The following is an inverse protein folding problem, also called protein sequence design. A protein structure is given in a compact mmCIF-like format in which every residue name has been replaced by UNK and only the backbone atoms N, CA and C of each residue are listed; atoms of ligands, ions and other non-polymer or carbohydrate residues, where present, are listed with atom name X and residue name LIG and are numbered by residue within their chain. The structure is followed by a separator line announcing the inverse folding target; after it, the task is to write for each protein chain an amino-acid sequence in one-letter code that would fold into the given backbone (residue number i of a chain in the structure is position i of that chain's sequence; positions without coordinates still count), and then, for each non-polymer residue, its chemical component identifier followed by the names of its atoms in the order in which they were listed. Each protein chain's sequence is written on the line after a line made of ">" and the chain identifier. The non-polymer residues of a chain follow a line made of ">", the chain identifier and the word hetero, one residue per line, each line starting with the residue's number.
data_IF_827574895519
#
_entry.id   IF_827574895519
#
_cell.length_a   1.000
_cell.length_b   1.000
_cell.length_c   1.000
_cell.angle_alpha   90.00
_cell.angle_beta   90.00
_cell.angle_gamma   90.00
#
_symmetry.space_group_name_H-M   'P 1'
#
loop_
_entity.id
_entity.type
_entity.pdbx_description
1 polymer ?
#
# COMPACT_ATOMS: atom_id res chain seq x y z
N UNK A 1 -9.08 1.53 27.21
CA UNK A 1 -8.06 2.13 28.39
C UNK A 1 -6.89 2.34 27.81
N UNK A 2 -6.44 3.78 27.48
CA UNK A 2 -4.96 3.78 27.47
C UNK A 2 -4.77 5.47 28.88
N UNK A 3 -3.88 4.53 29.51
CA UNK A 3 -3.14 5.40 30.58
C UNK A 3 -2.74 6.87 30.11
N UNK A 4 -2.96 7.99 30.88
CA UNK A 4 -3.17 9.44 30.76
C UNK A 4 -1.38 9.23 30.83
N UNK A 5 -0.59 8.53 31.61
CA UNK A 5 1.03 8.78 32.05
C UNK A 5 1.79 8.42 31.27
N UNK A 6 1.45 7.19 30.00
CA UNK A 6 1.92 7.02 29.08
C UNK A 6 1.83 7.96 27.73
N UNK A 7 3.47 8.75 27.60
CA UNK A 7 3.79 9.08 26.16
C UNK A 7 2.84 8.43 24.91
N UNK A 8 2.19 9.46 24.12
CA UNK A 8 1.98 9.38 22.91
C UNK A 8 2.65 8.48 22.09
N UNK A 9 4.03 8.87 22.15
CA UNK A 9 5.16 7.82 21.56
C UNK A 9 4.79 6.59 21.30
N UNK A 10 4.81 6.15 22.74
CA UNK A 10 4.75 5.08 23.58
C UNK A 10 3.69 3.97 23.24
N UNK A 11 2.33 4.79 23.43
CA UNK A 11 1.12 4.24 23.06
C UNK A 11 0.65 3.66 21.30
N UNK A 12 1.80 4.77 20.46
CA UNK A 12 1.19 4.66 18.83
C UNK A 12 2.69 3.14 18.79
N UNK A 13 3.64 2.76 19.67
CA UNK A 13 4.33 2.28 19.57
C UNK A 13 3.83 0.59 19.89
N UNK A 14 2.91 0.76 21.18
CA UNK A 14 2.20 -0.43 21.64
C UNK A 14 1.04 -0.52 20.52
N UNK A 15 0.37 0.62 19.97
CA UNK A 15 -0.39 0.31 18.89
C UNK A 15 -0.04 -1.09 17.54
N UNK A 16 1.23 -0.29 17.31
CA UNK A 16 2.19 -1.06 16.10
C UNK A 16 2.22 -1.98 16.53
N UNK A 17 2.55 -2.23 17.65
CA UNK A 17 3.40 -4.04 18.28
C UNK A 17 2.35 -4.90 18.20
N UNK A 18 1.41 -4.50 18.90
CA UNK A 18 -0.08 -5.65 19.00
C UNK A 18 -1.04 -5.43 18.26
N UNK A 19 -1.75 -4.43 18.18
CA UNK A 19 -3.05 -4.25 17.24
C UNK A 19 -2.50 -4.50 15.88
N UNK A 20 -1.76 -3.55 15.21
CA UNK A 20 -1.75 -3.71 13.92
C UNK A 20 -1.39 -4.81 13.43
N UNK A 21 -0.34 -5.89 14.02
CA UNK A 21 -0.10 -6.93 13.12
C UNK A 21 -1.19 -7.74 12.99
N UNK A 22 -2.18 -7.96 14.35
CA UNK A 22 -3.05 -8.39 14.40
C UNK A 22 -4.04 -8.50 13.57
N UNK A 23 -4.46 -7.21 12.80
CA UNK A 23 -5.17 -6.80 12.08
C UNK A 23 -4.83 -6.94 10.09
N UNK A 24 -3.32 -7.22 10.49
CA UNK A 24 -2.55 -7.72 9.11
C UNK A 24 -1.84 -8.95 8.80
N UNK A 25 -2.12 -9.65 9.98
CA UNK A 25 -1.83 -11.09 10.00
C UNK A 25 -2.06 -11.73 8.51
N UNK A 26 -3.04 -11.53 7.76
CA UNK A 26 -3.53 -12.18 6.19
C UNK A 26 -3.18 -11.24 5.20
N UNK A 27 -2.05 -10.53 5.15
CA UNK A 27 -1.71 -9.37 4.50
C UNK A 27 -1.76 -10.17 3.20
N UNK A 28 -1.28 -10.89 2.59
CA UNK A 28 -1.23 -11.89 1.27
C UNK A 28 -2.93 -12.31 0.71
N UNK A 29 -3.62 -12.26 0.99
CA UNK A 29 -4.99 -12.11 1.15
C UNK A 29 -5.85 -10.96 1.29
N UNK A 30 -5.37 -10.15 2.12
CA UNK A 30 -6.10 -8.71 2.46
C UNK A 30 -5.71 -7.59 1.24
N UNK A 31 -4.77 -7.90 0.17
CA UNK A 31 -4.42 -6.61 -0.70
C UNK A 31 -5.86 -6.45 -1.23
N UNK A 32 -6.18 -7.66 -2.01
CA UNK A 32 -7.59 -7.89 -2.84
C UNK A 32 -8.83 -7.38 -2.28
N UNK A 33 -9.03 -6.28 -0.52
CA UNK A 33 -10.10 -6.34 0.16
C UNK A 33 -10.96 -5.04 -1.19
N UNK A 34 -11.93 -5.19 -1.03
CA UNK A 34 -13.07 -4.23 -1.88
C UNK A 34 -12.96 -3.15 -0.87
N UNK A 35 -12.95 -1.93 -1.60
CA UNK A 35 -13.21 -0.82 -1.15
C UNK A 35 -13.72 -0.03 0.57
N UNK A 36 -15.51 -0.64 0.05
CA UNK A 36 -16.19 -0.66 1.28
C UNK A 36 -15.19 -1.28 2.50
N UNK A 37 -14.62 -2.56 2.59
CA UNK A 37 -13.71 -3.52 3.56
C UNK A 37 -12.63 -2.93 3.72
N UNK A 38 -12.26 -2.12 2.74
CA UNK A 38 -10.62 -1.05 3.00
C UNK A 38 -10.89 -0.20 4.00
N UNK A 39 -12.14 0.42 3.79
CA UNK A 39 -12.30 1.70 3.94
C UNK A 39 -13.24 1.23 5.92
N UNK A 40 -13.77 0.11 6.44
CA UNK A 40 -13.98 -0.30 7.55
C UNK A 40 -13.15 -0.32 8.25
N UNK A 41 -11.59 -1.14 7.53
CA UNK A 41 -10.18 -1.28 8.21
C UNK A 41 -9.45 0.31 8.21
N UNK A 42 -9.32 0.91 7.23
CA UNK A 42 -9.37 2.36 7.64
C UNK A 42 -9.86 3.22 8.69
N UNK A 43 -10.99 3.09 9.05
CA UNK A 43 -12.07 3.58 10.06
C UNK A 43 -11.61 2.84 11.28
N UNK A 44 -11.86 1.73 11.54
CA UNK A 44 -10.97 0.99 12.58
C UNK A 44 -9.40 1.37 13.10
N UNK A 45 -8.75 1.67 11.88
CA UNK A 45 -7.35 2.18 12.52
C UNK A 45 -7.12 3.35 12.97
N UNK A 46 -8.12 4.50 12.11
CA UNK A 46 -8.14 5.78 12.95
C UNK A 46 -8.85 6.45 14.18
N UNK A 47 -9.85 5.60 13.98
CA UNK A 47 -10.58 5.42 15.58
C UNK A 47 -9.41 5.01 16.81
N UNK A 48 -8.86 3.91 16.72
CA UNK A 48 -7.96 3.65 17.36
C UNK A 48 -6.21 4.21 17.81
N UNK A 49 -6.03 4.98 16.39
CA UNK A 49 -4.92 6.03 16.25
C UNK A 49 -5.66 7.62 17.51
N UNK A 50 -6.70 7.96 17.05
CA UNK A 50 -7.40 9.03 17.81
C UNK A 50 -7.48 8.58 19.39
N UNK A 51 -7.79 7.57 19.80
CA UNK A 51 -8.09 7.01 20.97
C UNK A 51 -6.21 6.93 21.52
N UNK A 52 -5.59 6.52 20.88
CA UNK A 52 -3.79 6.64 21.15
C UNK A 52 -3.59 7.75 21.46
N UNK A 53 -3.54 8.75 20.54
CA UNK A 53 -3.48 10.31 20.68
C UNK A 53 -4.27 11.32 21.47
N UNK A 54 -4.80 10.59 22.21
CA UNK A 54 -6.28 11.99 22.07
C UNK A 54 -6.86 12.98 21.12
N UNK A 55 -6.57 12.55 20.15
CA UNK A 55 -6.44 13.26 18.88
C UNK A 55 -8.05 13.24 18.61
N UNK A 56 -9.01 14.04 19.07
CA UNK A 56 -10.81 13.75 18.80
C UNK A 56 -11.31 14.90 17.73
N UNK A 57 -10.86 16.29 18.58
CA UNK A 57 -11.41 17.27 17.84
C UNK A 57 -10.37 18.07 17.73
N UNK A 58 -10.65 19.17 16.52
CA UNK A 58 -9.74 20.19 16.46
C UNK A 58 -9.73 21.75 17.27
N UNK A 59 -8.83 22.20 17.57
CA UNK A 59 -9.03 22.99 18.31
C UNK A 59 -9.05 24.45 17.29
N UNK A 60 -8.41 24.93 16.20
CA UNK A 60 -8.70 25.65 14.78
C UNK A 60 -10.02 25.64 15.07
N UNK A 61 -11.08 24.75 14.72
CA UNK A 61 -12.62 24.38 14.44
C UNK A 61 -13.70 24.94 15.73
N UNK A 62 -12.85 25.53 17.00
CA UNK A 62 -13.35 25.86 17.92
C UNK A 62 -13.62 24.34 18.25
N UNK A 63 -13.18 23.04 18.38
CA UNK A 63 -13.84 21.94 18.45
C UNK A 63 -15.21 21.44 18.16
N UNK A 64 -15.95 22.06 17.05
CA UNK A 64 -17.06 21.93 16.11
C UNK A 64 -16.83 20.50 15.45
N UNK A 65 -15.64 20.50 15.02
CA UNK A 65 -14.80 19.87 13.64
C UNK A 65 -14.16 18.29 14.36
N UNK A 66 -14.04 17.21 13.61
CA UNK A 66 -12.71 16.34 14.12
C UNK A 66 -11.52 16.69 13.19
N UNK A 67 -10.29 16.32 14.39
CA UNK A 67 -9.27 16.37 13.30
C UNK A 67 -9.00 15.67 12.14
N UNK A 68 -8.63 16.17 10.73
CA UNK A 68 -8.34 15.70 9.71
C UNK A 68 -7.93 14.41 9.57
N UNK A 69 -8.09 13.14 9.23
CA UNK A 69 -7.03 11.74 8.79
C UNK A 69 -5.90 12.34 8.40
N UNK A 70 -5.90 13.21 7.76
CA UNK A 70 -3.76 13.37 7.48
C UNK A 70 -3.50 13.68 8.29
N UNK A 71 -3.56 14.73 9.14
CA UNK A 71 -3.00 15.49 10.11
C UNK A 71 -2.59 14.15 11.31
N UNK A 72 -4.12 13.23 11.27
CA UNK A 72 -3.46 12.13 12.44
C UNK A 72 -2.63 11.46 12.21
N UNK A 73 -2.84 10.72 10.86
CA UNK A 73 -1.67 10.00 10.59
C UNK A 73 0.23 11.09 10.52
N UNK A 74 0.19 11.75 9.90
CA UNK A 74 1.46 12.23 10.46
C UNK A 74 1.74 12.59 11.36
N UNK A 75 0.75 13.52 12.39
CA UNK A 75 1.07 13.19 13.94
C UNK A 75 1.76 11.78 14.53
N UNK A 76 1.04 10.67 13.79
CA UNK A 76 1.01 9.19 14.40
C UNK A 76 2.67 9.27 13.48
N UNK A 77 3.01 9.53 12.86
CA UNK A 77 3.72 8.88 11.61
C UNK A 77 4.16 7.66 11.19
N UNK A 78 2.96 6.88 11.11
CA UNK A 78 2.97 5.97 10.43
C UNK A 78 2.25 5.56 9.38
N UNK A 79 2.84 4.58 8.33
CA UNK A 79 2.32 4.53 7.29
C UNK A 79 0.62 4.11 7.31
N UNK A 80 -0.22 4.55 6.13
CA UNK A 80 -1.63 4.04 6.12
C UNK A 80 -1.91 2.92 5.89
N UNK A 81 -3.09 2.24 6.90
CA UNK A 81 -3.12 0.55 6.77
C UNK A 81 -2.93 0.24 5.61
N UNK A 82 -3.57 0.20 4.27
CA UNK A 82 -3.74 -0.21 2.91
C UNK A 82 -2.07 -0.13 2.74
N UNK A 83 -1.53 1.15 2.48
CA UNK A 83 0.30 0.77 2.33
C UNK A 83 0.83 -0.20 2.84
N UNK A 84 0.72 -0.23 4.43
CA UNK A 84 0.98 -1.39 4.98
C UNK A 84 0.72 -2.63 4.42
N UNK A 85 -0.33 -2.71 4.92
CA UNK A 85 -0.42 -4.08 3.89
C UNK A 85 -0.25 -4.53 2.64
N UNK A 86 -0.28 -3.43 1.73
CA UNK A 86 0.87 -3.62 0.14
C UNK A 86 1.88 -4.42 0.43
N UNK A 87 3.11 -3.37 1.49
CA UNK A 87 4.36 -3.14 2.10
C UNK A 87 4.57 -4.96 2.53
N UNK A 88 3.68 -5.17 3.54
CA UNK A 88 3.65 -6.94 3.92
C UNK A 88 3.48 -7.80 2.85
N UNK A 89 2.69 -7.64 2.13
CA UNK A 89 2.41 -8.20 1.01
C UNK A 89 3.92 -8.42 0.03
N UNK A 90 4.12 -7.33 -0.43
CA UNK A 90 5.61 -7.18 -1.25
C UNK A 90 6.52 -8.19 -0.64
N UNK A 91 6.58 -8.03 0.89
CA UNK A 91 7.38 -8.65 1.84
C UNK A 91 7.41 -10.05 1.53
N UNK A 92 6.59 -10.42 1.80
CA UNK A 92 5.81 -11.57 1.81
C UNK A 92 6.52 -12.62 0.70
N UNK A 93 6.40 -11.98 -0.53
CA UNK A 93 6.48 -12.76 -1.70
C UNK A 93 7.82 -12.53 -2.25
N UNK A 94 8.75 -11.70 -1.64
CA UNK A 94 10.14 -11.52 -1.71
C UNK A 94 10.81 -12.58 -1.08
N UNK A 95 9.90 -12.93 -0.25
CA UNK A 95 10.71 -13.64 1.40
C UNK A 95 10.67 -15.52 0.78
N UNK A 96 9.50 -15.59 -0.07
CA UNK A 96 9.06 -17.30 -0.33
C UNK A 96 10.16 -17.26 -1.64
N UNK A 97 9.94 -16.29 -2.35
CA UNK A 97 11.14 -16.72 -3.14
C UNK A 97 12.95 -17.18 -2.84
N UNK A 98 13.17 -16.65 -1.56
CA UNK A 98 14.30 -16.95 -1.10
C UNK A 98 14.30 -18.59 -0.14
N UNK A 99 13.18 -18.83 -0.54
CA UNK A 99 12.92 -20.38 0.70
C UNK A 99 13.42 -21.27 0.36
N UNK A 100 14.22 -21.78 0.76
CA UNK A 100 14.44 -23.54 0.61
C UNK A 100 13.46 -24.71 0.32
N UNK A 101 12.32 -24.36 0.47
CA UNK A 101 11.08 -25.25 0.37
C UNK A 101 10.53 -24.63 -0.73
N UNK A 102 10.92 -25.45 -1.68
CA UNK A 102 9.99 -25.33 -3.53
C UNK A 102 8.88 -25.32 -3.82
N UNK A 103 7.92 -25.78 -2.30
CA UNK A 103 6.43 -25.76 -2.56
C UNK A 103 6.37 -24.29 -2.22
N UNK A 104 6.84 -23.96 -1.54
CA UNK A 104 6.78 -22.18 -0.88
C UNK A 104 7.16 -21.58 -2.05
N UNK A 105 8.45 -21.80 -2.49
CA UNK A 105 8.87 -21.06 -3.73
C UNK A 105 7.97 -20.87 -4.96
N UNK A 106 6.91 -22.28 -5.26
CA UNK A 106 5.94 -21.27 -6.25
C UNK A 106 5.04 -20.99 -5.83
N UNK A 107 5.38 -20.40 -4.81
CA UNK A 107 4.51 -19.06 -4.90
C UNK A 107 4.96 -18.12 -5.10
N UNK A 108 6.02 -17.40 -5.68
CA UNK A 108 6.38 -16.28 -6.19
C UNK A 108 6.36 -16.84 -7.31
N UNK A 109 5.93 -17.60 -8.32
CA UNK A 109 5.74 -17.68 -9.59
C UNK A 109 4.39 -17.87 -10.06
N UNK A 110 3.24 -16.42 -10.16
CA UNK A 110 2.18 -16.46 -10.61
C UNK A 110 2.67 -17.34 -12.03
N UNK A 111 1.45 -18.58 -12.09
CA UNK A 111 0.70 -19.17 -13.20
C UNK A 111 -0.21 -17.86 -13.97
N UNK A 112 0.52 -17.13 -15.22
CA UNK A 112 -0.32 -16.53 -16.08
C UNK A 112 -1.74 -17.11 -16.43
N UNK A 113 -1.86 -17.64 -16.83
CA UNK A 113 -2.80 -18.89 -17.08
C UNK A 113 -4.41 -18.89 -16.53
N UNK A 114 -3.72 -19.09 -14.92
CA UNK A 114 -4.57 -19.15 -14.12
C UNK A 114 -5.25 -17.51 -13.19
N UNK A 115 -4.04 -16.84 -13.43
CA UNK A 115 -4.42 -15.35 -12.98
C UNK A 115 -5.27 -14.91 -13.95
N UNK A 116 -5.41 -15.02 -15.30
CA UNK A 116 -6.08 -14.49 -16.51
C UNK A 116 -7.15 -15.04 -16.18
N UNK A 117 -7.50 -16.27 -15.74
CA UNK A 117 -8.85 -16.53 -16.02
C UNK A 117 -9.97 -16.20 -14.49
N UNK A 118 -8.92 -16.29 -13.23
CA UNK A 118 -9.20 -15.77 -11.68
C UNK A 118 -9.31 -14.19 -12.42
N UNK A 119 -8.80 -13.22 -12.79
CA UNK A 119 -9.39 -12.04 -13.35
C UNK A 119 -11.09 -12.26 -13.60
N UNK A 120 -11.05 -12.45 -14.40
CA UNK A 120 -12.77 -12.90 -14.97
C UNK A 120 -13.25 -13.14 -14.12
N UNK A 121 -13.55 -13.93 -13.43
CA UNK A 121 -14.69 -14.27 -12.21
C UNK A 121 -13.75 -13.98 -10.73
N UNK A 122 -13.14 -13.29 -10.72
CA UNK A 122 -12.99 -12.41 -9.47
C UNK A 122 -12.68 -13.27 -8.39
N UNK A 123 -12.91 -14.76 -8.63
CA UNK A 123 -11.59 -15.72 -7.64
C UNK A 123 -10.40 -15.58 -6.97
N UNK A 124 -9.92 -14.21 -7.21
CA UNK A 124 -8.31 -14.64 -7.27
C UNK A 124 -7.39 -14.61 -6.16
N UNK A 125 -6.20 -15.92 -6.67
CA UNK A 125 -5.46 -16.45 -5.63
C UNK A 125 -4.47 -14.72 -5.49
N UNK A 126 -4.08 -15.20 -3.82
CA UNK A 126 -2.81 -14.56 -3.68
C UNK A 126 -1.42 -14.23 -4.17
N UNK A 127 -1.10 -15.14 -5.20
CA UNK A 127 -0.06 -15.04 -5.91
C UNK A 127 -0.23 -14.26 -6.99
N UNK A 128 -1.51 -14.17 -7.20
CA UNK A 128 -1.85 -13.05 -8.45
C UNK A 128 -1.34 -11.53 -7.98
N UNK A 129 -1.01 -11.14 -7.07
CA UNK A 129 -0.33 -10.02 -6.31
C UNK A 129 1.06 -9.67 -7.14
N UNK A 130 1.63 -10.71 -7.10
CA UNK A 130 3.19 -10.07 -8.23
C UNK A 130 2.57 -9.38 -10.14
N UNK A 131 1.62 -10.04 -10.19
CA UNK A 131 1.22 -9.61 -11.38
C UNK A 131 0.41 -8.75 -11.77
N UNK A 132 0.03 -8.15 -10.17
CA UNK A 132 -1.09 -6.97 -10.42
C UNK A 132 -0.01 -5.69 -9.83
N UNK A 133 0.87 -6.23 -8.97
CA UNK A 133 1.84 -4.99 -8.46
C UNK A 133 2.51 -5.16 -9.54
N UNK A 134 3.15 -5.89 -10.67
CA UNK A 134 4.35 -5.66 -11.60
C UNK A 134 3.06 -4.50 -12.94
N UNK A 135 1.82 -4.37 -13.31
CA UNK A 135 1.38 -3.94 -14.03
C UNK A 135 0.84 -2.77 -13.03
N UNK A 136 1.23 -2.61 -11.60
CA UNK A 136 0.48 -1.16 -11.32
C UNK A 136 -0.58 -0.94 -11.03
N UNK A 137 -1.49 -1.75 -10.87
CA UNK A 137 -3.01 -1.89 -10.46
C UNK A 137 -3.08 -1.84 -9.40
N UNK A 138 -2.61 -2.16 -8.42
CA UNK A 138 -2.28 -2.42 -7.10
C UNK A 138 -2.18 -0.93 -5.57
N UNK A 139 -1.12 -0.47 -6.64
CA UNK A 139 -0.37 1.20 -5.94
C UNK A 139 0.17 2.07 -7.38
N UNK A 140 -0.52 3.03 -7.19
CA UNK A 140 0.16 4.11 -8.24
C UNK A 140 1.56 5.02 -7.87
N UNK A 141 1.85 5.53 -8.98
CA UNK A 141 3.44 6.11 -8.84
C UNK A 141 3.03 7.47 -7.34
N UNK A 142 1.87 7.83 -6.85
CA UNK A 142 2.44 8.44 -6.23
C UNK A 142 1.85 8.13 -4.71
N UNK A 143 2.30 6.46 -4.91
CA UNK A 143 2.11 5.47 -3.70
C UNK A 143 0.65 5.37 -3.31
N UNK A 144 -0.88 5.67 -3.82
CA UNK A 144 -2.02 5.55 -3.69
C UNK A 144 -2.19 4.03 -4.00
N UNK A 145 -3.10 3.44 -2.77
CA UNK A 145 -3.46 1.94 -2.92
C UNK A 145 -4.96 1.49 -4.09
N UNK A 146 -4.48 2.63 -4.89
CA UNK A 146 -5.67 2.34 -5.79
C UNK A 146 -6.73 1.49 -6.28
N UNK A 147 -6.08 0.52 -5.97
CA UNK A 147 -7.16 -1.18 -6.10
C UNK A 147 -8.50 -1.05 -4.82
N UNK A 148 -7.52 -0.63 -3.55
CA UNK A 148 -8.39 -0.91 -2.09
C UNK A 148 -9.54 0.35 -2.62
N UNK A 149 -9.54 1.17 -3.29
CA UNK A 149 -10.25 2.61 -3.79
C UNK A 149 -11.64 2.14 -4.75
N UNK A 150 -11.08 1.27 -5.54
CA UNK A 150 -12.17 0.99 -6.66
C UNK A 150 -13.59 0.10 -6.43
N UNK A 151 -14.43 0.25 -6.96
CA UNK A 151 -15.85 0.34 -6.09
C UNK A 151 -15.76 -1.25 -6.73
N UNK A 152 -16.08 -2.36 -5.79
CA UNK A 152 -16.11 -3.80 -6.20
C UNK A 152 -17.78 -4.17 -5.40
N UNK A 153 -18.84 -5.16 -6.25
CA UNK A 153 -19.87 -5.43 -5.42
C UNK A 153 -19.34 -6.78 -4.99
N UNK A 154 -19.96 -7.04 -3.96
CA UNK A 154 -19.84 -8.98 -3.19
C UNK A 154 -19.65 -9.55 -4.17
N UNK A 155 -21.08 -9.38 -4.76
CA UNK A 155 -21.69 -10.53 -5.74
C UNK A 155 -20.23 -10.34 -7.25
N UNK A 156 -19.74 -9.11 -7.66
CA UNK A 156 -18.22 -9.22 -8.49
C UNK A 156 -17.02 -8.85 -8.23
N UNK A 157 -16.41 -9.94 -7.97
CA UNK A 157 -15.14 -9.16 -7.12
C UNK A 157 -13.90 -9.32 -8.29
N UNK A 158 -14.01 -9.37 -9.80
CA UNK A 158 -13.39 -8.21 -10.93
C UNK A 158 -12.48 -7.45 -10.41
N UNK A 159 -11.24 -7.86 -10.96
CA UNK A 159 -10.50 -6.49 -10.84
C UNK A 159 -10.34 -5.81 -12.26
N UNK A 160 -9.89 -4.66 -12.57
CA UNK A 160 -9.86 -3.83 -13.33
C UNK A 160 -8.52 -4.74 -14.16
N UNK A 161 -8.18 -5.00 -15.72
CA UNK A 161 -7.18 -5.37 -16.26
C UNK A 161 -6.31 -4.79 -16.26
N UNK A 162 -5.86 -3.49 -16.27
CA UNK A 162 -5.24 -2.90 -16.44
C UNK A 162 -5.09 -1.16 -16.09
N UNK A 163 -3.80 -0.79 -15.59
CA UNK A 163 -4.06 0.86 -15.24
C UNK A 163 -4.55 1.63 -15.91
N UNK A 164 -4.77 1.53 -16.90
CA UNK A 164 -5.56 2.68 -18.17
C UNK A 164 -6.73 2.62 -17.95
N UNK A 165 -7.47 0.96 -17.81
CA UNK A 165 -8.83 0.79 -17.61
C UNK A 165 -9.32 1.14 -16.73
N UNK A 166 -8.73 1.61 -15.52
CA UNK A 166 -8.91 2.16 -14.20
C UNK A 166 -8.66 3.81 -14.25
N UNK A 167 -7.79 4.33 -15.15
CA UNK A 167 -7.86 5.46 -15.64
C UNK A 167 -9.45 6.06 -16.17
N UNK A 168 -9.36 5.57 -16.94
CA UNK A 168 -10.37 5.34 -18.21
C UNK A 168 -11.90 6.26 -17.47
N UNK A 169 -11.85 5.36 -15.85
CA UNK A 169 -13.46 4.62 -15.26
C UNK A 169 -12.99 5.51 -13.87
N UNK A 170 -12.75 6.59 -13.82
CA UNK A 170 -12.88 7.03 -12.29
C UNK A 170 -13.78 7.27 -11.51
N UNK A 171 -15.06 7.27 -12.13
CA UNK A 171 -16.03 7.31 -11.79
C UNK A 171 -16.39 5.80 -10.55
N UNK A 172 -15.05 4.98 -10.78
CA UNK A 172 -15.55 3.68 -10.27
C UNK A 172 -14.69 3.62 -8.71
N UNK A 173 -14.11 4.94 -8.48
CA UNK A 173 -13.10 5.32 -7.49
C UNK A 173 -14.10 5.79 -6.66
N UNK A 174 -13.53 5.03 -4.91
CA UNK A 174 -14.72 5.78 -3.95
C UNK A 174 -13.89 6.05 -2.85
N UNK A 175 -14.52 6.42 -2.11
CA UNK A 175 -13.90 7.27 -0.36
C UNK A 175 -12.40 8.45 -0.93
N UNK A 176 -12.13 9.16 -0.01
CA UNK A 176 -11.09 9.53 -0.04
C UNK A 176 -9.52 8.59 0.04
N UNK A 177 -8.89 9.19 -1.14
CA UNK A 177 -7.73 8.48 -1.53
C UNK A 177 -6.14 9.62 -1.30
N UNK A 178 -6.40 10.33 0.28
CA UNK A 178 -4.94 11.18 0.77
C UNK A 178 -4.99 10.26 1.65
N UNK A 179 -3.48 10.32 1.55
CA UNK A 179 -2.36 9.62 2.37
C UNK A 179 -1.22 10.18 2.90
N UNK A 180 -0.89 9.92 3.81
CA UNK A 180 0.03 10.83 5.01
C UNK A 180 1.33 11.00 3.81
N UNK A 181 2.55 11.97 4.76
CA UNK A 181 3.16 12.80 4.40
C UNK A 181 4.38 11.62 4.29
N UNK A 182 4.22 10.62 5.28
CA UNK A 182 5.48 10.02 5.03
C UNK A 182 5.26 8.53 4.00
N UNK A 183 4.00 8.07 3.78
CA UNK A 183 4.06 7.59 2.15
C UNK A 183 3.86 8.18 1.23
N UNK A 184 3.93 9.32 0.92
CA UNK A 184 4.09 10.08 -0.46
C UNK A 184 5.70 10.11 -0.78
N UNK A 185 6.50 10.22 0.47
CA UNK A 185 8.07 9.95 0.48
C UNK A 185 8.44 8.42 0.22
N UNK A 186 7.49 7.47 0.59
CA UNK A 186 8.15 6.49 0.72
C UNK A 186 9.19 5.78 -0.54
N UNK A 187 9.93 5.19 -0.87
CA UNK A 187 10.79 4.52 -2.06
C UNK A 187 10.95 3.03 -1.94
N UNK A 188 10.42 2.28 -1.17
CA UNK A 188 10.39 0.86 -1.10
C UNK A 188 10.20 -0.11 -2.21
N UNK A 189 9.42 0.66 -3.02
CA UNK A 189 9.43 0.34 -4.51
C UNK A 189 10.28 -0.06 -5.41
N UNK A 190 11.58 0.96 -5.10
CA UNK A 190 12.42 0.90 -5.99
C UNK A 190 13.57 -0.04 -5.43
N UNK A 191 13.41 -0.47 -4.32
CA UNK A 191 14.63 -1.53 -3.94
C UNK A 191 14.36 -2.75 -4.79
N UNK A 192 15.80 -3.14 -4.84
CA UNK A 192 15.80 -4.81 -6.05
C UNK A 192 15.52 -5.28 -5.10
N UNK A 193 14.97 -5.67 -3.82
CA UNK A 193 14.49 -6.83 -3.12
C UNK A 193 13.23 -7.35 -4.31
N UNK A 194 12.45 -6.49 -4.85
CA UNK A 194 10.99 -6.68 -5.49
C UNK A 194 10.98 -7.31 -7.07
N UNK A 195 11.74 -8.72 -7.22
CA UNK A 195 12.36 -8.92 -8.74
C UNK A 195 11.39 -8.84 -9.82
N UNK A 196 10.43 -8.96 -8.95
CA UNK A 196 8.95 -8.44 -10.40
C UNK A 196 8.75 -7.02 -10.52
N UNK A 197 9.03 -5.97 -9.82
CA UNK A 197 9.43 -4.64 -10.40
C UNK A 197 10.39 -3.80 -11.52
N UNK A 198 10.21 -4.24 -12.30
CA UNK A 198 11.38 -3.47 -13.21
C UNK A 198 11.09 -2.56 -12.89
N UNK A 199 12.33 -2.27 -13.82
CA UNK A 199 12.81 -0.38 -13.47
C UNK A 199 12.06 -0.15 -15.11
N UNK A 200 11.68 -0.76 -16.02
CA UNK A 200 10.97 -0.47 -17.26
C UNK A 200 9.48 0.08 -16.86
N UNK A 201 9.09 -0.75 -15.86
CA UNK A 201 7.33 -0.61 -15.64
C UNK A 201 7.06 1.15 -16.06
N UNK A 202 5.96 1.59 -16.47
CA UNK A 202 5.96 3.04 -16.47
C UNK A 202 5.44 3.66 -15.32
N UNK A 203 5.17 2.63 -14.22
CA UNK A 203 4.57 3.20 -13.09
C UNK A 203 5.79 3.54 -11.77
N UNK A 204 6.68 2.49 -12.22
CA UNK A 204 8.09 2.95 -11.69
C UNK A 204 8.76 3.92 -12.28
N UNK A 205 8.99 4.17 -13.40
CA UNK A 205 9.38 5.26 -14.40
C UNK A 205 8.87 6.60 -13.50
N UNK A 206 7.25 6.40 -13.64
CA UNK A 206 6.56 7.73 -13.02
C UNK A 206 7.13 8.02 -11.34
N UNK A 207 7.11 7.04 -10.60
CA UNK A 207 7.63 7.29 -9.31
C UNK A 207 9.46 7.29 -9.14
N UNK A 208 10.10 7.18 -10.28
CA UNK A 208 11.31 7.76 -9.95
C UNK A 208 11.73 9.13 -10.32
N UNK A 209 11.17 9.41 -11.60
CA UNK A 209 10.21 10.88 -12.05
C UNK A 209 9.85 11.78 -11.04
N UNK A 210 8.77 11.49 -10.26
CA UNK A 210 8.11 11.90 -9.11
C UNK A 210 9.16 12.44 -7.60
N UNK A 211 10.15 11.49 -7.62
CA UNK A 211 10.85 11.13 -6.72
C UNK A 211 12.20 12.31 -6.89
N UNK A 212 12.45 12.64 -8.39
CA UNK A 212 13.80 13.60 -8.84
C UNK A 212 15.05 12.49 -9.34
N UNK A 213 14.56 11.23 -9.26
CA UNK A 213 16.35 9.90 -9.38
C UNK A 213 16.71 9.92 -10.61
N UNK A 214 15.51 10.13 -11.62
CA UNK A 214 16.12 9.97 -13.29
C UNK A 214 16.97 10.94 -13.59
N UNK A 215 17.28 12.08 -12.78
CA UNK A 215 17.81 13.39 -13.70
C UNK A 215 19.05 13.25 -12.89
N UNK A 216 19.12 12.35 -11.89
CA UNK A 216 20.65 12.39 -11.67
C UNK A 216 22.17 11.66 -13.12
N UNK A 217 22.18 12.34 -14.14
CA UNK A 217 23.22 12.53 -15.22
C UNK A 217 24.50 11.85 -14.53
N UNK A 218 24.86 10.78 -15.14
CA UNK A 218 25.97 9.90 -14.85
C UNK A 218 27.24 11.19 -14.95
N UNK A 219 27.62 11.23 -13.74
CA UNK A 219 29.37 11.84 -13.86
C UNK A 219 30.02 11.25 -14.97
N UNK A 220 30.02 12.12 -15.94
CA UNK A 220 31.13 11.59 -16.62
C UNK A 220 32.39 11.43 -15.99
N UNK A 221 33.30 10.15 -15.87
CA UNK A 221 34.13 10.25 -15.84
C UNK A 221 35.06 10.92 -16.53
N UNK A 222 35.74 12.20 -16.79
CA UNK A 222 37.00 12.54 -17.49
C UNK A 222 38.05 11.88 -17.37
N UNK A 223 37.72 11.11 -18.42
CA UNK A 223 38.89 10.55 -19.00
C UNK A 223 40.54 11.05 -18.68
N UNK A 224 41.30 10.97 -17.76
CA UNK A 224 42.18 11.31 -17.73
C UNK A 224 43.34 10.56 -18.33
N UNK A 225 43.63 11.42 -19.70
CA UNK A 225 44.69 10.95 -20.85
C UNK A 225 45.71 11.15 -20.11
N UNK A 226 46.18 10.00 -19.88
CA UNK A 226 48.00 9.75 -19.65
C UNK A 226 48.60 10.02 -20.82
#
# INVERSE_FOLDING_TARGET
>A
MCNRYISSISRVIIYQILIRPILTYVAPVLWNLGAAEAENLRKFERNSLRTVLFLHRSYESQFLHRVSNTILYNKANITRIDNFIIKLTRDYFASTQSSYNDSIKGFSTPDPILTSTTINTGYIQPEAFILHDRLGIIQDYMNIPILMHWKRHSANNRIPPSYAHMMQNTQNFIYNTTIPNRDKSDIQRLHNKYFWLDDTAAHIINLKRRLGILDTRPHRKRKKNF
#
